data_IF_794237757586
#
_entry.id   IF_794237757586
#
_cell.length_a   1.000
_cell.length_b   1.000
_cell.length_c   1.000
_cell.angle_alpha   90.00
_cell.angle_beta   90.00
_cell.angle_gamma   90.00
#
_symmetry.space_group_name_H-M   'P 1'
#
loop_
_entity.id
_entity.type
_entity.pdbx_description
1 polymer ?
#
# COMPACT_ATOMS: atom_id res chain seq x y z
N UNK A 1 7.92 -57.23 97.03
CA UNK A 1 7.58 -56.96 95.92
C UNK A 1 8.52 -57.11 94.65
N UNK A 2 8.37 -58.29 93.86
CA UNK A 2 9.74 -58.81 93.30
C UNK A 2 9.28 -57.60 91.34
N UNK A 3 8.98 -56.48 92.15
CA UNK A 3 8.89 -55.20 90.87
C UNK A 3 10.19 -54.21 90.81
N UNK A 4 10.96 -54.62 91.63
CA UNK A 4 12.19 -54.06 91.71
C UNK A 4 13.72 -54.12 91.68
N UNK A 5 13.94 -55.52 90.94
CA UNK A 5 14.34 -56.25 91.25
C UNK A 5 16.22 -55.65 89.97
N UNK A 6 16.96 -55.08 90.35
CA UNK A 6 17.78 -54.60 89.13
C UNK A 6 18.99 -55.21 88.55
N UNK A 7 18.89 -56.84 88.86
CA UNK A 7 19.36 -57.84 87.89
C UNK A 7 18.44 -57.68 86.83
N UNK A 8 17.05 -57.65 86.79
CA UNK A 8 16.28 -57.63 85.28
C UNK A 8 16.49 -56.70 84.26
N UNK A 9 17.04 -55.53 84.72
CA UNK A 9 16.95 -54.19 83.92
C UNK A 9 18.74 -54.33 83.40
N UNK A 10 19.53 -55.19 83.70
CA UNK A 10 20.47 -55.44 82.31
C UNK A 10 20.45 -55.41 81.13
N UNK A 11 19.95 -56.77 81.04
CA UNK A 11 19.12 -57.93 80.00
C UNK A 11 18.21 -57.09 79.12
N UNK A 12 17.62 -56.02 79.93
CA UNK A 12 16.78 -55.27 79.15
C UNK A 12 17.24 -54.24 78.23
N UNK A 13 18.18 -53.52 79.13
CA UNK A 13 19.25 -52.10 78.55
C UNK A 13 19.76 -52.64 77.72
N UNK A 14 20.30 -53.74 77.45
CA UNK A 14 21.37 -54.48 76.17
C UNK A 14 20.13 -54.61 75.20
N UNK A 15 19.32 -55.25 75.11
CA UNK A 15 18.08 -55.65 74.27
C UNK A 15 17.76 -54.34 73.88
N UNK A 16 17.40 -53.26 74.19
CA UNK A 16 16.98 -51.92 74.19
C UNK A 16 18.18 -51.20 73.12
N UNK A 17 19.37 -51.52 73.36
CA UNK A 17 20.07 -50.44 72.48
C UNK A 17 20.29 -51.52 71.79
N UNK A 18 20.47 -53.27 71.22
CA UNK A 18 20.63 -53.85 70.18
C UNK A 18 19.75 -53.14 69.35
N UNK A 19 18.36 -53.25 69.52
CA UNK A 19 17.16 -52.96 68.93
C UNK A 19 17.11 -51.54 68.35
N UNK A 20 17.16 -50.82 69.50
CA UNK A 20 17.45 -49.34 68.86
C UNK A 20 18.62 -48.76 67.90
N UNK A 21 19.60 -49.63 67.96
CA UNK A 21 21.03 -49.23 66.92
C UNK A 21 20.65 -49.46 65.42
N UNK A 22 19.97 -51.45 65.77
CA UNK A 22 19.06 -51.79 64.26
C UNK A 22 17.95 -50.98 63.72
N UNK A 23 17.15 -50.20 64.04
CA UNK A 23 16.01 -49.23 64.26
C UNK A 23 16.70 -48.20 63.51
N UNK A 24 18.26 -47.82 64.23
CA UNK A 24 18.82 -46.31 63.73
C UNK A 24 19.73 -46.24 62.62
N UNK A 25 20.42 -47.62 62.66
CA UNK A 25 21.25 -47.89 61.48
C UNK A 25 19.77 -48.50 59.78
N UNK A 26 18.81 -48.86 60.16
CA UNK A 26 17.53 -48.61 59.11
C UNK A 26 17.19 -47.39 58.90
N UNK A 27 16.80 -46.81 60.08
CA UNK A 27 16.21 -45.50 59.22
C UNK A 27 17.07 -44.26 58.70
N UNK A 28 18.73 -44.83 59.18
CA UNK A 28 19.99 -44.17 58.25
C UNK A 28 19.80 -44.19 57.18
N UNK A 29 19.90 -45.62 56.60
CA UNK A 29 20.25 -46.35 55.43
C UNK A 29 19.16 -46.70 54.62
N UNK A 30 17.93 -46.38 54.86
CA UNK A 30 16.58 -46.31 54.15
C UNK A 30 15.62 -44.96 54.07
N UNK A 31 15.43 -44.86 55.35
CA UNK A 31 14.65 -43.44 55.47
C UNK A 31 14.87 -42.61 54.93
N UNK A 32 16.33 -41.91 55.40
CA UNK A 32 17.30 -40.58 55.40
C UNK A 32 17.29 -40.57 53.93
N UNK A 33 18.07 -41.39 52.67
CA UNK A 33 18.15 -41.30 51.89
C UNK A 33 16.99 -41.42 50.50
N UNK A 34 15.51 -41.52 50.89
CA UNK A 34 14.70 -41.75 50.68
C UNK A 34 13.71 -40.30 50.55
N UNK A 35 13.90 -39.58 51.83
CA UNK A 35 13.19 -38.35 52.04
C UNK A 35 14.18 -37.17 51.59
N UNK A 36 16.09 -37.68 50.93
CA UNK A 36 16.68 -37.12 50.47
C UNK A 36 16.21 -37.05 48.98
N UNK A 37 15.72 -38.01 48.28
CA UNK A 37 15.60 -38.50 47.03
C UNK A 37 14.43 -37.55 46.47
N UNK A 38 13.37 -37.63 47.28
CA UNK A 38 11.88 -36.66 47.16
C UNK A 38 12.42 -35.29 47.16
N UNK A 39 13.59 -34.58 47.96
CA UNK A 39 14.10 -33.20 47.66
C UNK A 39 14.79 -32.60 46.87
N UNK A 40 15.50 -33.75 46.48
CA UNK A 40 16.27 -33.52 45.27
C UNK A 40 15.26 -33.71 43.93
N UNK A 41 14.52 -34.45 43.87
CA UNK A 41 13.53 -34.56 42.59
C UNK A 41 12.53 -33.25 42.23
N UNK A 42 12.46 -32.88 43.81
CA UNK A 42 11.28 -31.50 43.71
C UNK A 42 12.28 -30.78 43.24
N UNK A 43 13.20 -30.48 44.01
CA UNK A 43 14.53 -29.14 43.67
C UNK A 43 14.90 -29.25 42.06
N UNK A 44 15.04 -30.39 41.50
CA UNK A 44 15.51 -31.06 39.83
C UNK A 44 13.81 -29.97 39.35
N UNK A 45 13.17 -30.97 39.42
CA UNK A 45 11.78 -30.14 38.87
C UNK A 45 11.19 -28.92 38.76
N UNK A 46 11.89 -27.91 40.02
CA UNK A 46 11.73 -26.39 40.08
C UNK A 46 12.56 -26.14 39.57
N UNK A 47 13.97 -26.10 39.20
CA UNK A 47 14.90 -25.64 38.62
C UNK A 47 14.71 -26.07 36.85
N UNK A 48 14.13 -26.81 36.50
CA UNK A 48 14.02 -27.33 35.59
C UNK A 48 12.63 -26.53 34.51
N UNK A 49 11.71 -26.33 35.37
CA UNK A 49 10.67 -25.61 35.07
C UNK A 49 10.95 -24.00 35.23
N UNK A 50 11.97 -23.61 35.77
CA UNK A 50 12.11 -22.42 35.59
C UNK A 50 12.96 -21.87 34.71
N UNK A 51 13.87 -22.46 34.20
CA UNK A 51 14.84 -23.19 32.96
C UNK A 51 13.92 -23.33 32.25
N UNK A 52 12.83 -23.76 31.76
CA UNK A 52 11.87 -23.67 30.98
C UNK A 52 11.25 -22.40 30.84
N UNK A 53 10.54 -21.69 31.82
CA UNK A 53 10.16 -20.74 31.57
C UNK A 53 10.78 -19.22 31.32
N UNK A 54 11.65 -19.03 31.73
CA UNK A 54 13.21 -18.12 31.23
C UNK A 54 13.43 -18.10 29.60
N UNK A 55 13.57 -19.39 29.56
CA UNK A 55 13.67 -19.91 27.81
C UNK A 55 12.46 -19.33 26.86
N UNK A 56 11.41 -20.16 27.37
CA UNK A 56 9.78 -19.25 26.95
C UNK A 56 9.60 -18.00 27.08
N UNK A 57 9.95 -17.19 27.73
CA UNK A 57 9.82 -15.74 28.32
C UNK A 57 10.83 -15.44 27.35
N UNK A 58 12.54 -15.92 26.86
CA UNK A 58 13.38 -14.92 25.77
C UNK A 58 12.78 -15.28 24.64
N UNK A 59 12.21 -16.24 24.73
CA UNK A 59 11.15 -16.82 23.05
C UNK A 59 10.26 -16.13 22.68
N UNK A 60 9.23 -15.30 23.75
CA UNK A 60 8.17 -15.11 23.49
C UNK A 60 8.80 -13.18 23.47
N UNK A 61 10.00 -12.99 24.23
CA UNK A 61 10.38 -11.37 23.69
C UNK A 61 11.14 -11.38 22.09
N UNK A 62 11.98 -12.45 21.93
CA UNK A 62 12.60 -12.29 20.58
C UNK A 62 11.18 -12.64 19.50
N UNK A 63 10.11 -13.19 19.61
CA UNK A 63 9.18 -13.59 19.06
C UNK A 63 7.91 -12.42 18.47
N UNK A 64 8.18 -11.46 19.84
CA UNK A 64 7.40 -9.95 19.65
C UNK A 64 8.13 -8.73 19.24
N UNK A 65 9.49 -8.71 19.33
CA UNK A 65 10.40 -8.09 18.89
C UNK A 65 10.32 -7.94 17.11
N UNK A 66 10.77 -9.18 16.96
CA UNK A 66 10.61 -9.54 15.35
C UNK A 66 9.05 -9.39 14.75
N UNK A 67 8.02 -9.65 15.44
CA UNK A 67 6.80 -9.04 15.01
C UNK A 67 6.41 -7.60 15.04
N UNK A 68 6.96 -6.76 16.03
CA UNK A 68 7.41 -5.50 15.59
C UNK A 68 8.09 -4.69 14.70
N UNK A 69 9.18 -5.32 14.48
CA UNK A 69 10.14 -5.12 13.45
C UNK A 69 8.86 -5.23 12.14
N UNK A 70 9.09 -6.42 12.02
CA UNK A 70 8.16 -6.99 10.69
C UNK A 70 7.24 -5.73 10.30
N UNK A 71 6.21 -5.55 11.91
CA UNK A 71 4.50 -4.46 11.57
C UNK A 71 5.02 -3.37 10.72
N UNK A 72 6.32 -2.63 11.46
CA UNK A 72 6.77 -1.72 11.29
C UNK A 72 7.70 -1.60 9.58
N UNK A 73 8.21 -2.46 8.89
CA UNK A 73 8.48 -2.45 7.87
C UNK A 73 7.31 -2.74 7.10
N UNK A 74 6.30 -3.51 7.45
CA UNK A 74 4.98 -3.55 6.38
C UNK A 74 4.37 -2.35 6.47
N UNK A 75 4.48 -1.92 7.31
CA UNK A 75 3.74 0.11 7.49
C UNK A 75 4.74 0.84 6.53
N UNK A 76 6.03 0.92 6.43
CA UNK A 76 7.01 1.62 5.86
C UNK A 76 6.33 1.22 4.06
N UNK A 77 6.66 0.08 4.07
CA UNK A 77 6.37 -0.39 2.58
C UNK A 77 4.76 -0.28 1.98
N UNK A 78 3.96 -0.08 3.16
CA UNK A 78 2.74 -0.01 2.63
C UNK A 78 2.61 1.78 2.26
N UNK A 79 3.15 2.57 2.77
CA UNK A 79 3.40 4.06 2.77
C UNK A 79 4.22 4.51 1.78
N UNK A 80 5.02 3.44 1.19
CA UNK A 80 6.08 3.99 0.27
C UNK A 80 5.45 3.38 -1.02
N UNK A 81 4.73 2.04 -1.22
CA UNK A 81 3.93 1.88 -2.53
C UNK A 81 2.90 3.09 -2.39
N UNK A 82 2.07 3.34 -1.94
CA UNK A 82 1.01 4.55 -1.66
C UNK A 82 1.58 5.60 -2.33
N UNK A 83 2.37 6.32 -2.03
CA UNK A 83 3.17 7.62 -2.20
C UNK A 83 3.85 7.36 -3.93
N UNK A 84 4.14 5.75 -4.00
CA UNK A 84 4.47 5.67 -5.46
C UNK A 84 3.61 5.22 -6.53
N UNK A 85 2.35 4.95 -5.98
CA UNK A 85 1.06 4.97 -7.02
C UNK A 85 0.44 6.21 -7.08
N UNK A 86 0.80 7.36 -5.66
CA UNK A 86 0.43 8.24 -6.36
C UNK A 86 1.40 9.30 -7.34
N UNK A 87 2.90 9.16 -7.11
CA UNK A 87 3.74 9.71 -7.80
C UNK A 87 3.37 9.50 -9.65
N UNK A 88 2.68 7.87 -9.85
CA UNK A 88 2.87 8.04 -11.18
C UNK A 88 1.86 7.91 -11.73
N UNK A 89 0.41 7.97 -10.88
CA UNK A 89 -1.20 8.70 -11.20
C UNK A 89 -1.09 9.61 -11.44
N UNK A 90 -0.22 10.91 -11.10
CA UNK A 90 0.36 12.13 -11.62
C UNK A 90 0.71 12.72 -12.26
N UNK A 91 1.98 12.02 -12.74
CA UNK A 91 2.91 11.72 -13.60
C UNK A 91 1.90 11.18 -14.47
N UNK A 92 1.37 10.50 -15.23
CA UNK A 92 0.35 9.74 -15.77
C UNK A 92 -0.28 10.91 -16.26
N UNK A 93 -1.10 11.56 -15.21
CA UNK A 93 -2.29 12.65 -15.64
C UNK A 93 -1.74 13.68 -15.77
N UNK A 94 -0.45 14.08 -16.00
CA UNK A 94 0.10 15.06 -16.48
C UNK A 94 0.52 15.18 -17.78
N UNK A 95 1.05 13.75 -18.22
CA UNK A 95 1.22 13.38 -19.62
C UNK A 95 0.21 13.25 -20.54
N UNK A 96 -0.70 13.01 -19.89
CA UNK A 96 -2.44 12.66 -20.65
C UNK A 96 -3.04 13.92 -20.57
N UNK A 97 -3.00 15.04 -19.85
CA UNK A 97 -2.91 16.22 -19.93
C UNK A 97 -2.25 17.28 -21.33
N UNK A 98 -1.11 17.01 -21.26
CA UNK A 98 0.08 17.37 -22.42
C UNK A 98 -0.57 17.04 -23.84
N UNK A 99 -0.82 15.35 -23.65
CA UNK A 99 -1.56 15.34 -25.11
C UNK A 99 -2.84 15.60 -25.29
N UNK A 100 -2.95 15.48 -24.67
CA UNK A 100 -4.50 15.98 -25.28
C UNK A 100 -4.81 17.78 -25.43
N UNK A 101 -3.67 18.22 -24.74
CA UNK A 101 -3.78 19.90 -24.76
C UNK A 101 -2.95 20.00 -26.17
N UNK A 102 -1.94 19.14 -26.54
CA UNK A 102 -1.65 19.37 -28.17
C UNK A 102 -2.18 18.90 -29.18
N UNK A 103 -3.07 18.06 -28.86
CA UNK A 103 -3.77 17.19 -29.66
C UNK A 103 -5.29 18.42 -30.00
N UNK A 104 -5.91 19.02 -29.03
CA UNK A 104 -7.20 19.95 -28.70
C UNK A 104 -6.51 21.24 -29.51
N UNK A 105 -5.22 21.64 -29.76
CA UNK A 105 -4.61 23.02 -30.33
C UNK A 105 -4.35 22.63 -31.62
N UNK A 106 -4.08 21.14 -32.11
CA UNK A 106 -4.20 21.00 -33.25
C UNK A 106 -5.38 21.19 -33.98
N UNK A 107 -6.16 20.44 -33.09
CA UNK A 107 -7.92 20.35 -33.83
C UNK A 107 -8.39 21.56 -34.14
N UNK A 108 -7.91 22.33 -33.27
CA UNK A 108 -8.60 24.16 -33.36
C UNK A 108 -7.99 25.02 -34.60
N UNK A 109 -6.80 24.60 -34.56
CA UNK A 109 -6.15 25.12 -35.90
C UNK A 109 -6.32 24.58 -37.15
N UNK A 110 -6.91 23.20 -37.27
CA UNK A 110 -7.77 22.76 -38.16
C UNK A 110 -9.16 23.17 -38.63
N UNK A 111 -9.86 23.49 -37.42
CA UNK A 111 -11.44 24.13 -37.63
C UNK A 111 -11.23 25.21 -37.44
N UNK A 112 -9.84 26.38 -37.26
CA UNK A 112 -9.96 27.57 -37.86
C UNK A 112 -9.61 27.68 -39.33
N UNK A 113 -8.73 26.90 -40.07
CA UNK A 113 -8.22 26.77 -41.44
C UNK A 113 -9.64 26.61 -41.98
N UNK A 114 -10.32 25.31 -41.55
CA UNK A 114 -11.55 25.05 -42.17
C UNK A 114 -13.07 26.34 -42.73
N UNK A 115 -12.73 27.34 -41.34
CA UNK A 115 -13.58 28.35 -41.30
C UNK A 115 -13.19 29.28 -41.89
N UNK A 116 -11.90 29.29 -42.20
CA UNK A 116 -11.27 30.19 -43.29
C UNK A 116 -11.51 29.96 -44.50
N UNK A 117 -11.12 28.67 -45.05
CA UNK A 117 -11.65 28.27 -46.49
C UNK A 117 -12.96 28.15 -46.73
N UNK A 118 -13.80 28.03 -45.89
CA UNK A 118 -15.32 28.45 -46.03
C UNK A 118 -15.61 29.97 -46.06
N UNK A 119 -15.04 30.61 -45.26
CA UNK A 119 -15.38 32.14 -45.69
C UNK A 119 -15.00 32.58 -47.47
N UNK A 120 -13.76 32.33 -47.60
CA UNK A 120 -12.83 32.52 -48.78
C UNK A 120 -13.98 31.92 -49.84
N UNK A 121 -14.57 30.32 -49.53
CA UNK A 121 -15.70 30.01 -50.60
C UNK A 121 -16.60 31.02 -50.68
N UNK A 122 -17.06 31.39 -49.48
CA UNK A 122 -18.56 32.14 -49.82
C UNK A 122 -18.55 33.67 -50.26
N UNK A 123 -17.60 34.00 -50.31
CA UNK A 123 -17.46 35.56 -50.40
C UNK A 123 -16.93 35.46 -51.92
N UNK A 124 -16.30 34.38 -52.54
CA UNK A 124 -16.13 34.19 -54.01
C UNK A 124 -17.46 33.77 -54.68
N UNK A 125 -18.89 33.32 -53.97
CA UNK A 125 -19.65 32.62 -54.50
C UNK A 125 -20.48 33.80 -54.31
N UNK A 126 -20.64 34.78 -53.26
CA UNK A 126 -21.21 36.25 -53.10
C UNK A 126 -20.97 36.79 -54.63
N UNK A 127 -19.34 36.77 -54.62
CA UNK A 127 -19.04 37.73 -55.83
C UNK A 127 -19.85 37.26 -57.02
N UNK A 128 -19.31 35.91 -57.95
CA UNK A 128 -20.10 35.20 -59.04
C UNK A 128 -21.34 35.64 -59.05
N UNK A 129 -22.13 35.37 -57.63
CA UNK A 129 -23.78 35.98 -57.74
C UNK A 129 -23.94 37.44 -57.94
N UNK A 130 -23.25 38.15 -57.58
CA UNK A 130 -23.16 39.75 -57.83
C UNK A 130 -23.02 40.03 -59.24
N UNK A 131 -21.61 39.66 -59.88
CA UNK A 131 -21.13 39.48 -61.36
C UNK A 131 -22.70 39.31 -62.55
N UNK A 132 -23.02 38.28 -62.04
CA UNK A 132 -24.06 37.55 -62.88
C UNK A 132 -25.41 38.79 -62.64
N UNK A 133 -25.85 38.68 -61.49
CA UNK A 133 -27.16 40.08 -61.16
C UNK A 133 -26.57 40.75 -61.80
N UNK A 134 -25.60 42.00 -61.62
CA UNK A 134 -24.94 43.01 -62.40
C UNK A 134 -24.98 43.01 -64.16
N UNK A 135 -25.05 41.68 -64.38
CA UNK A 135 -24.77 41.71 -66.02
C UNK A 135 -26.24 41.52 -66.72
N UNK A 136 -26.91 40.53 -66.23
CA UNK A 136 -28.36 40.45 -65.94
C UNK A 136 -29.19 41.63 -65.88
N UNK A 137 -28.58 42.50 -64.58
CA UNK A 137 -29.75 43.68 -64.68
C UNK A 137 -29.10 44.96 -65.96
N UNK A 138 -27.61 44.98 -66.24
CA UNK A 138 -27.62 45.67 -67.25
C UNK A 138 -28.06 45.47 -68.86
N UNK A 139 -28.05 44.38 -69.33
CA UNK A 139 -28.64 43.61 -70.25
C UNK A 139 -30.03 43.73 -70.16
N UNK A 140 -31.12 43.71 -69.24
CA UNK A 140 -32.16 44.29 -68.83
C UNK A 140 -32.82 46.21 -69.35
N UNK A 141 -31.85 46.50 -69.20
CA UNK A 141 -31.62 48.01 -68.80
C UNK A 141 -31.03 48.78 -70.33
N UNK A 142 -29.87 48.31 -70.57
CA UNK A 142 -29.42 48.82 -71.74
C UNK A 142 -29.49 48.24 -73.16
N UNK A 143 -30.50 47.29 -72.89
CA UNK A 143 -30.44 46.15 -74.32
C UNK A 143 -28.94 45.62 -74.94
N UNK A 144 -28.11 45.82 -74.51
CA UNK A 144 -26.68 45.68 -74.81
C UNK A 144 -25.75 44.93 -73.74
N UNK A 145 -25.64 43.71 -74.54
CA UNK A 145 -24.97 42.49 -73.71
C UNK A 145 -23.11 43.06 -73.77
N UNK A 146 -23.36 43.41 -71.79
CA UNK A 146 -22.36 43.77 -71.58
C UNK A 146 -20.60 42.65 -71.52
N UNK A 147 -19.81 43.36 -71.52
CA UNK A 147 -18.40 42.61 -71.77
C UNK A 147 -18.13 42.17 -70.55
N UNK A 148 -17.99 40.71 -70.29
CA UNK A 148 -17.36 39.99 -69.26
C UNK A 148 -16.32 40.74 -68.33
N UNK A 149 -15.43 40.95 -69.30
CA UNK A 149 -14.01 41.70 -68.39
C UNK A 149 -14.77 42.69 -67.90
N UNK A 150 -15.21 43.77 -68.12
CA UNK A 150 -15.93 44.93 -67.56
C UNK A 150 -16.72 45.20 -66.24
N UNK A 151 -17.96 43.83 -66.34
CA UNK A 151 -18.84 43.31 -64.92
C UNK A 151 -17.66 43.44 -64.17
N UNK A 152 -16.46 42.11 -64.35
CA UNK A 152 -15.63 41.60 -63.50
C UNK A 152 -14.99 42.64 -62.41
N UNK A 153 -14.44 43.97 -63.51
CA UNK A 153 -13.57 45.35 -62.78
C UNK A 153 -14.56 46.04 -62.20
N UNK A 154 -15.63 46.41 -62.51
CA UNK A 154 -16.57 47.14 -62.02
C UNK A 154 -17.35 46.28 -60.14
N UNK A 155 -17.42 45.21 -60.29
CA UNK A 155 -17.72 44.63 -58.97
C UNK A 155 -16.61 44.53 -58.10
N UNK A 156 -15.41 44.30 -58.65
CA UNK A 156 -14.56 44.09 -58.07
C UNK A 156 -14.21 45.77 -57.18
N UNK A 157 -14.40 46.86 -58.17
CA UNK A 157 -13.75 48.08 -57.43
C UNK A 157 -15.06 48.42 -56.75
N UNK A 158 -16.19 47.81 -56.77
CA UNK A 158 -17.32 48.25 -55.67
C UNK A 158 -17.16 47.59 -54.42
N UNK A 159 -16.84 46.36 -54.26
CA UNK A 159 -16.24 45.27 -53.20
C UNK A 159 -15.46 45.72 -52.60
N UNK A 160 -13.99 46.49 -53.47
CA UNK A 160 -13.26 47.01 -52.46
C UNK A 160 -13.76 48.55 -51.80
N UNK A 161 -14.34 49.38 -52.36
CA UNK A 161 -15.04 50.06 -51.85
C UNK A 161 -15.66 50.67 -50.54
N UNK A 162 -16.68 49.30 -50.00
CA UNK A 162 -17.50 48.72 -49.25
C UNK A 162 -16.90 48.39 -48.03
N UNK A 163 -15.65 47.22 -48.13
CA UNK A 163 -14.76 46.96 -46.91
C UNK A 163 -13.96 47.39 -46.40
#
# INVERSE_FOLDING_TARGET
>A
MPQLDFTAFSPQIIWLVITFVILYALMAKVALPRIGSVLEDRQAKINDNLDTAENLRTEAKADAETYESALAEAREQARQTVMHAYQEANAFSTEQHEELGERLAVDIKKAETRIGEAKDAVVGEVRNIAESIAADIVDRLVNITPNEGTVVQAVDAAMKEKG
#
